data_IF_129339279988
#
_entry.id   IF_129339279988
#
_cell.length_a   1.000
_cell.length_b   1.000
_cell.length_c   1.000
_cell.angle_alpha   90.00
_cell.angle_beta   90.00
_cell.angle_gamma   90.00
#
_symmetry.space_group_name_H-M   'P 1'
#
loop_
_entity.id
_entity.type
_entity.pdbx_description
1 polymer ?
#
# COMPACT_ATOMS: atom_id res chain seq x y z
N UNK A 1 -58.67 42.82 54.03
CA UNK A 1 -58.65 42.10 52.37
C UNK A 1 -57.78 40.90 52.45
N UNK A 2 -57.97 40.20 52.37
CA UNK A 2 -57.01 38.69 52.62
C UNK A 2 -55.83 38.40 51.20
N UNK A 3 -55.00 38.70 51.22
CA UNK A 3 -54.53 37.93 50.59
C UNK A 3 -54.87 36.87 49.93
N UNK A 4 -55.24 36.11 48.59
CA UNK A 4 -55.39 35.19 47.80
C UNK A 4 -53.92 34.39 47.94
N UNK A 5 -53.84 32.75 48.52
CA UNK A 5 -52.98 31.90 48.61
C UNK A 5 -52.47 31.62 46.79
N UNK A 6 -51.87 32.05 46.38
CA UNK A 6 -51.18 31.15 45.24
C UNK A 6 -51.11 29.55 45.24
N UNK A 7 -51.84 28.76 44.43
CA UNK A 7 -51.77 27.91 44.08
C UNK A 7 -50.71 26.97 44.29
N UNK A 8 -50.09 26.20 44.59
CA UNK A 8 -48.71 25.70 44.50
C UNK A 8 -49.25 24.35 43.25
N UNK A 9 -48.09 24.76 42.17
CA UNK A 9 -48.02 24.03 40.90
C UNK A 9 -47.57 22.51 41.76
N UNK A 10 -48.70 21.29 40.77
CA UNK A 10 -48.41 19.98 41.46
C UNK A 10 -46.98 19.86 41.12
N UNK A 11 -46.47 18.95 41.86
CA UNK A 11 -44.83 18.22 41.43
C UNK A 11 -44.17 17.45 40.77
N UNK A 12 -43.57 17.47 39.56
CA UNK A 12 -43.38 16.59 38.49
C UNK A 12 -42.82 15.64 38.93
N UNK A 13 -43.06 14.17 38.94
CA UNK A 13 -41.98 13.39 39.36
C UNK A 13 -41.41 12.37 37.87
N UNK A 14 -40.51 12.95 37.89
CA UNK A 14 -39.20 12.23 36.41
C UNK A 14 -39.15 10.98 36.65
N UNK A 15 -40.24 9.86 35.84
CA UNK A 15 -39.48 8.37 36.03
C UNK A 15 -38.75 8.22 34.87
N UNK A 16 -38.24 7.15 35.30
CA UNK A 16 -36.87 6.92 34.10
C UNK A 16 -37.24 5.71 33.75
N UNK A 17 -37.46 5.35 32.69
CA UNK A 17 -37.60 3.92 31.68
C UNK A 17 -36.52 3.11 32.10
N UNK A 18 -36.58 2.32 33.07
CA UNK A 18 -35.57 1.43 33.19
C UNK A 18 -34.71 0.68 32.12
N UNK A 19 -35.51 1.00 31.12
CA UNK A 19 -35.12 -0.22 29.70
C UNK A 19 -33.97 0.61 29.12
N UNK A 20 -34.45 1.81 29.07
CA UNK A 20 -33.40 2.86 28.13
C UNK A 20 -32.31 3.25 29.05
N UNK A 21 -32.63 3.20 30.62
CA UNK A 21 -31.50 3.87 31.42
C UNK A 21 -30.52 2.45 31.27
N UNK A 22 -31.28 0.94 31.14
CA UNK A 22 -30.24 0.03 30.84
C UNK A 22 -29.60 0.26 29.58
N UNK A 23 -29.90 0.49 28.93
CA UNK A 23 -29.50 1.05 27.13
C UNK A 23 -28.79 1.81 26.96
N UNK A 24 -29.03 2.72 27.91
CA UNK A 24 -28.03 3.92 27.84
C UNK A 24 -26.54 3.57 28.68
N UNK A 25 -27.01 3.05 29.79
CA UNK A 25 -25.72 2.72 30.63
C UNK A 25 -24.47 1.06 29.67
N UNK A 26 -25.46 0.20 28.96
CA UNK A 26 -24.74 -0.54 28.38
C UNK A 26 -24.61 -0.32 26.90
N UNK A 27 -24.83 0.79 26.63
CA UNK A 27 -24.43 1.36 25.60
C UNK A 27 -23.36 1.83 24.87
N UNK A 28 -22.19 2.10 25.71
CA UNK A 28 -21.16 2.45 26.09
C UNK A 28 -19.89 1.02 24.75
N UNK A 29 -20.66 -0.37 25.91
CA UNK A 29 -19.71 -1.44 24.63
C UNK A 29 -20.25 -1.57 23.18
N UNK A 30 -21.03 -1.13 22.75
CA UNK A 30 -21.70 -0.85 21.47
C UNK A 30 -21.39 -0.08 20.66
N UNK A 31 -20.85 1.44 21.05
CA UNK A 31 -20.23 2.26 20.36
C UNK A 31 -19.00 1.86 20.73
N UNK A 32 -18.23 1.32 21.77
CA UNK A 32 -16.80 1.21 21.19
C UNK A 32 -16.64 0.16 20.54
N UNK A 33 -17.32 -0.86 20.33
CA UNK A 33 -17.09 -1.91 19.38
C UNK A 33 -17.45 -1.39 18.07
N UNK A 34 -18.54 -0.69 17.81
CA UNK A 34 -18.63 0.00 16.43
C UNK A 34 -17.62 0.78 15.86
N UNK A 35 -16.81 1.56 17.05
CA UNK A 35 -15.59 2.72 16.81
C UNK A 35 -14.11 1.99 16.17
N UNK A 36 -14.59 0.83 16.73
CA UNK A 36 -13.32 -0.35 16.49
C UNK A 36 -13.17 -0.69 15.05
N UNK A 37 -14.46 -1.19 14.77
CA UNK A 37 -14.95 -1.84 13.71
C UNK A 37 -14.92 -0.62 12.29
N UNK A 38 -15.43 0.21 12.47
CA UNK A 38 -15.26 1.47 11.67
C UNK A 38 -13.84 1.91 11.39
N UNK A 39 -12.97 1.71 12.33
CA UNK A 39 -11.46 1.95 12.51
C UNK A 39 -10.81 1.09 11.75
N UNK A 40 -11.05 -0.58 11.52
CA UNK A 40 -10.97 -1.79 10.98
C UNK A 40 -10.92 -1.78 9.69
N UNK A 41 -12.59 -1.44 9.36
CA UNK A 41 -12.87 -1.36 7.46
C UNK A 41 -11.91 0.00 7.43
N UNK A 42 -11.65 1.31 7.61
CA UNK A 42 -10.84 2.26 7.44
C UNK A 42 -9.71 1.48 7.20
N UNK A 43 -8.89 1.15 8.10
CA UNK A 43 -7.57 0.70 7.71
C UNK A 43 -7.35 -0.19 6.41
N UNK A 44 -8.52 -1.39 6.41
CA UNK A 44 -8.56 -2.31 5.48
C UNK A 44 -8.47 -1.74 4.09
N UNK A 45 -9.85 -0.40 3.88
CA UNK A 45 -9.90 -0.01 2.79
C UNK A 45 -8.18 0.39 2.30
N UNK A 46 -7.61 1.37 3.06
CA UNK A 46 -6.49 2.23 2.94
C UNK A 46 -5.20 1.04 2.68
N UNK A 47 -5.22 0.10 2.96
CA UNK A 47 -4.59 -1.32 2.46
C UNK A 47 -4.79 -1.42 1.19
N UNK A 48 -5.71 -1.75 1.07
CA UNK A 48 -6.48 -2.42 -0.36
C UNK A 48 -5.62 -1.26 -1.53
N UNK A 49 -6.10 -0.32 -1.57
CA UNK A 49 -6.29 1.05 -2.26
C UNK A 49 -4.24 1.26 -2.40
N UNK A 50 -3.93 1.04 -1.19
CA UNK A 50 -2.44 1.10 -1.03
C UNK A 50 -1.74 -0.23 -2.21
N UNK A 51 -2.08 -1.42 -1.95
CA UNK A 51 -1.72 -2.32 -2.81
C UNK A 51 -2.50 -2.06 -4.46
N UNK A 52 -3.39 -1.73 -4.77
CA UNK A 52 -4.25 -1.16 -5.95
C UNK A 52 -3.04 -0.39 -6.77
N UNK A 53 -2.66 0.50 -5.84
CA UNK A 53 -2.05 1.46 -6.57
C UNK A 53 -0.11 1.14 -7.07
N UNK A 54 0.12 0.14 -6.00
CA UNK A 54 1.22 -0.29 -6.41
C UNK A 54 1.38 -1.19 -7.58
N UNK A 55 0.08 -1.97 -7.40
CA UNK A 55 0.17 -3.22 -8.34
C UNK A 55 0.00 -2.11 -9.92
N UNK A 56 -0.73 -1.30 -10.09
CA UNK A 56 -1.03 -0.31 -11.24
C UNK A 56 0.77 0.30 -11.57
N UNK A 57 1.39 1.11 -10.77
CA UNK A 57 2.45 1.65 -11.04
C UNK A 57 3.36 0.53 -11.21
N UNK A 58 3.47 -0.53 -10.77
CA UNK A 58 4.21 -1.69 -11.19
C UNK A 58 3.90 -2.32 -12.54
N UNK A 59 2.24 -1.93 -12.66
CA UNK A 59 2.35 -2.69 -14.16
C UNK A 59 2.46 -1.99 -15.85
N UNK A 60 2.53 -0.48 -14.93
CA UNK A 60 2.91 0.46 -16.09
C UNK A 60 4.41 0.41 -15.75
N UNK A 61 5.19 0.55 -14.58
CA UNK A 61 6.75 0.32 -15.03
C UNK A 61 7.45 -0.49 -16.22
N UNK A 62 6.61 -1.69 -15.13
CA UNK A 62 6.58 -3.19 -16.27
C UNK A 62 7.04 -3.09 -17.85
N UNK A 63 5.73 -2.06 -18.30
CA UNK A 63 5.34 -1.90 -19.77
C UNK A 63 5.90 -1.28 -20.48
N UNK A 64 7.08 -0.03 -19.73
CA UNK A 64 7.57 1.12 -20.29
C UNK A 64 8.73 -0.01 -20.30
N UNK A 65 9.47 -0.84 -19.42
CA UNK A 65 10.42 -1.59 -19.21
C UNK A 65 10.71 -2.58 -20.94
N UNK A 66 9.23 -3.49 -20.94
CA UNK A 66 9.27 -3.94 -21.98
C UNK A 66 8.92 -3.20 -23.33
N UNK A 67 8.46 -2.03 -23.38
CA UNK A 67 9.02 -1.02 -24.51
C UNK A 67 10.28 -0.35 -24.98
N UNK A 68 10.68 -0.43 -23.88
CA UNK A 68 12.24 0.36 -23.67
C UNK A 68 13.76 -1.27 -24.15
N UNK A 69 12.95 -2.29 -23.94
CA UNK A 69 13.62 -3.26 -24.06
C UNK A 69 13.24 -4.10 -24.78
N UNK A 70 12.18 -3.48 -26.24
CA UNK A 70 12.26 -4.06 -27.22
C UNK A 70 13.49 -3.60 -27.41
N UNK A 71 14.53 -4.95 -28.91
CA UNK A 71 15.36 -4.50 -29.79
C UNK A 71 15.19 -4.16 -30.91
N UNK A 72 15.74 -2.56 -30.89
CA UNK A 72 15.95 -1.78 -32.10
C UNK A 72 16.39 -2.58 -33.21
N UNK A 73 15.76 -2.98 -34.45
CA UNK A 73 16.49 -3.62 -35.72
C UNK A 73 17.84 -3.46 -36.00
N UNK A 74 17.52 -1.38 -36.13
CA UNK A 74 19.08 -0.72 -36.38
C UNK A 74 20.19 -1.16 -35.51
N UNK A 75 19.94 -1.42 -34.02
CA UNK A 75 20.89 -1.45 -33.44
C UNK A 75 21.57 -3.01 -32.62
N UNK A 76 20.94 -3.86 -33.05
CA UNK A 76 20.33 -5.59 -32.60
C UNK A 76 22.08 -5.89 -33.27
N UNK A 77 22.53 -5.58 -34.39
CA UNK A 77 23.59 -5.98 -34.93
C UNK A 77 25.50 -5.60 -34.05
N UNK A 78 25.07 -4.61 -33.46
CA UNK A 78 25.87 -4.22 -32.39
C UNK A 78 26.05 -4.67 -31.14
N UNK A 79 24.75 -5.95 -30.54
CA UNK A 79 25.23 -6.86 -29.51
C UNK A 79 25.30 -8.36 -29.75
N UNK A 80 25.30 -8.47 -30.86
CA UNK A 80 25.65 -9.93 -31.58
C UNK A 80 27.32 -9.81 -31.26
N UNK A 81 27.98 -10.93 -31.10
CA UNK A 81 28.95 -11.41 -30.48
C UNK A 81 29.74 -11.76 -32.28
N UNK A 82 31.13 -10.98 -32.28
CA UNK A 82 31.74 -10.43 -33.16
C UNK A 82 32.91 -11.76 -32.89
N UNK A 83 33.42 -12.76 -33.92
CA UNK A 83 34.56 -13.92 -33.77
C UNK A 83 35.50 -12.88 -34.90
N UNK A 84 36.37 -12.95 -34.63
CA UNK A 84 37.74 -12.95 -35.39
C UNK A 84 38.20 -14.35 -35.34
N UNK A 85 38.46 -15.18 -36.60
CA UNK A 85 39.40 -16.58 -36.52
C UNK A 85 40.96 -15.84 -37.23
N UNK A 86 41.54 -15.68 -36.20
CA UNK A 86 43.25 -15.29 -36.70
C UNK A 86 44.09 -16.83 -36.87
N UNK A 87 44.81 -16.73 -37.45
CA UNK A 87 45.82 -17.85 -38.25
C UNK A 87 45.82 -18.62 -37.31
N UNK A 88 46.66 -18.52 -35.53
CA UNK A 88 46.86 -18.88 -34.47
C UNK A 88 46.22 -19.53 -33.38
N UNK A 89 44.41 -18.53 -33.35
CA UNK A 89 43.60 -18.04 -32.18
C UNK A 89 42.36 -17.87 -32.80
N UNK A 90 41.62 -17.92 -32.12
CA UNK A 90 40.02 -17.12 -32.37
C UNK A 90 39.42 -16.33 -31.24
N UNK A 91 39.14 -14.73 -31.54
CA UNK A 91 38.68 -13.53 -30.58
C UNK A 91 37.25 -13.33 -30.75
N UNK A 92 36.21 -14.08 -29.82
CA UNK A 92 34.99 -13.57 -29.03
C UNK A 92 35.10 -12.56 -28.88
N UNK A 93 34.05 -11.40 -28.98
CA UNK A 93 34.07 -9.65 -28.67
C UNK A 93 32.42 -10.22 -28.33
N UNK A 94 32.19 -10.36 -26.97
CA UNK A 94 30.65 -10.13 -26.50
C UNK A 94 30.29 -9.17 -25.24
N UNK A 95 29.29 -8.74 -25.71
CA UNK A 95 29.06 -7.42 -24.05
C UNK A 95 28.55 -8.59 -23.13
N UNK A 96 29.22 -8.00 -22.21
CA UNK A 96 29.24 -8.55 -20.85
C UNK A 96 28.34 -7.82 -19.97
N UNK A 97 26.79 -8.37 -18.89
CA UNK A 97 26.20 -7.98 -18.28
C UNK A 97 27.37 -7.71 -16.83
N UNK A 98 27.04 -6.50 -16.47
CA UNK A 98 27.44 -6.33 -15.12
C UNK A 98 27.62 -7.47 -14.21
N UNK A 99 26.28 -7.90 -13.98
CA UNK A 99 25.61 -9.24 -12.95
C UNK A 99 26.27 -10.43 -13.01
N UNK A 100 27.13 -10.86 -14.52
CA UNK A 100 27.95 -11.85 -14.85
C UNK A 100 29.24 -11.61 -14.40
N UNK A 101 29.68 -10.78 -14.75
CA UNK A 101 31.28 -10.34 -14.07
C UNK A 101 31.33 -10.65 -12.74
N UNK A 102 30.51 -10.72 -11.81
CA UNK A 102 30.85 -10.48 -10.78
C UNK A 102 31.22 -12.15 -9.66
N UNK A 103 30.78 -13.30 -10.61
CA UNK A 103 30.82 -14.78 -10.05
C UNK A 103 31.49 -14.91 -8.71
N UNK A 104 30.88 -14.85 -7.65
CA UNK A 104 31.83 -15.27 -6.40
C UNK A 104 32.88 -14.55 -5.74
N UNK A 105 32.31 -13.15 -6.40
CA UNK A 105 34.12 -12.54 -5.53
C UNK A 105 33.17 -11.05 -5.63
N UNK A 106 33.11 -10.31 -4.60
CA UNK A 106 31.97 -9.59 -3.55
C UNK A 106 32.56 -8.35 -4.02
N UNK A 107 32.57 -7.88 -5.72
CA UNK A 107 33.02 -6.42 -6.05
C UNK A 107 30.91 -6.58 -6.65
N UNK A 108 30.27 -6.17 -5.47
CA UNK A 108 29.31 -5.43 -6.14
C UNK A 108 29.17 -3.93 -5.75
N UNK A 109 29.32 -2.85 -7.08
CA UNK A 109 28.71 -2.07 -6.60
C UNK A 109 27.55 -2.18 -6.03
N UNK A 110 27.28 -1.77 -4.51
CA UNK A 110 25.98 -2.45 -3.52
C UNK A 110 24.85 -1.57 -4.36
N UNK A 111 24.11 -2.25 -4.86
CA UNK A 111 23.28 -1.74 -5.88
C UNK A 111 21.52 -1.09 -4.35
N UNK A 112 21.21 0.06 -4.80
CA UNK A 112 20.66 0.78 -3.66
C UNK A 112 19.35 0.42 -3.50
N UNK A 113 19.08 -1.01 -2.86
CA UNK A 113 17.78 -1.15 -2.70
C UNK A 113 17.17 -0.68 -1.67
N UNK A 114 16.28 0.23 -2.29
CA UNK A 114 15.56 1.52 -1.51
C UNK A 114 14.71 0.62 -1.07
N UNK A 115 14.54 0.59 0.71
CA UNK A 115 13.49 0.36 1.59
C UNK A 115 13.36 1.59 2.42
#
# INVERSE_FOLDING_TARGET
MGKKKKSKKPKVNLIFDEKERKEYLLGFRKRNLEKKQKAKEKMLKRLKEAKSRIKREKKEENSKLVLNGKRVPEVEHLIEPVVYDLPNHSVVITHLDPNEIGGNIDYTLGTNTGL
#
